data_IF_147490267722
#
_entry.id   IF_147490267722
#
_cell.length_a   1.000
_cell.length_b   1.000
_cell.length_c   1.000
_cell.angle_alpha   90.00
_cell.angle_beta   90.00
_cell.angle_gamma   90.00
#
_symmetry.space_group_name_H-M   'P 1'
#
loop_
_entity.id
_entity.type
_entity.pdbx_description
1 polymer ?
#
# COMPACT_ATOMS: atom_id res chain seq x y z
N UNK A 1 7.30 -1.62 -21.88
CA UNK A 1 6.43 -0.85 -20.34
C UNK A 1 5.21 -1.55 -19.94
N UNK A 2 4.51 -2.37 -20.97
CA UNK A 2 3.29 -2.76 -20.17
C UNK A 2 3.24 -4.25 -19.48
N UNK A 3 4.51 -4.90 -19.97
CA UNK A 3 4.80 -6.30 -19.24
C UNK A 3 5.48 -6.19 -18.05
N UNK A 4 6.21 -5.39 -18.27
CA UNK A 4 7.11 -5.01 -16.76
C UNK A 4 6.22 -4.06 -15.36
N UNK A 5 5.05 -3.37 -16.14
CA UNK A 5 4.20 -2.66 -15.24
C UNK A 5 3.60 -3.76 -14.95
N UNK A 6 2.58 -5.13 -15.22
CA UNK A 6 2.22 -5.78 -14.81
C UNK A 6 2.94 -6.81 -14.03
N UNK A 7 4.09 -7.29 -14.55
CA UNK A 7 5.26 -8.48 -13.44
C UNK A 7 5.42 -7.31 -12.20
N UNK A 8 5.34 -6.08 -12.07
CA UNK A 8 5.93 -5.28 -11.37
C UNK A 8 4.80 -5.31 -9.95
N UNK A 9 3.70 -5.22 -10.64
CA UNK A 9 2.25 -5.38 -9.86
C UNK A 9 2.10 -6.48 -9.39
N UNK A 10 2.43 -7.29 -10.00
CA UNK A 10 1.94 -8.82 -9.37
C UNK A 10 2.96 -8.81 -8.65
N UNK A 11 4.46 -8.71 -8.67
CA UNK A 11 5.24 -8.35 -7.37
C UNK A 11 5.25 -7.83 -6.14
N UNK A 12 4.30 -6.97 -6.68
CA UNK A 12 3.57 -5.86 -5.08
C UNK A 12 2.81 -6.42 -4.70
N UNK A 13 1.84 -7.05 -5.21
CA UNK A 13 0.58 -7.90 -4.49
C UNK A 13 1.20 -9.09 -3.87
N UNK A 14 2.13 -9.80 -4.50
CA UNK A 14 2.83 -10.78 -3.64
C UNK A 14 3.24 -10.32 -2.29
N UNK A 15 4.42 -9.58 -2.99
CA UNK A 15 4.90 -8.81 -1.37
C UNK A 15 3.79 -8.06 -0.59
N UNK A 16 2.92 -7.82 -0.92
CA UNK A 16 1.33 -7.61 -0.11
C UNK A 16 1.26 -8.81 0.76
N UNK A 17 0.76 -9.85 0.09
CA UNK A 17 0.60 -10.64 0.52
C UNK A 17 1.37 -11.35 1.56
N UNK A 18 2.90 -11.35 1.39
CA UNK A 18 3.48 -12.55 2.01
C UNK A 18 3.70 -10.82 3.79
N UNK A 19 3.87 -9.74 3.17
CA UNK A 19 3.46 -8.95 4.73
C UNK A 19 2.80 -9.23 5.34
N UNK A 20 1.71 -8.66 4.95
CA UNK A 20 -0.21 -8.51 5.45
C UNK A 20 -0.29 -10.26 6.31
N UNK A 21 0.46 -11.04 5.85
CA UNK A 21 0.52 -12.76 6.45
C UNK A 21 1.29 -12.57 7.69
N UNK A 22 2.84 -12.30 7.29
CA UNK A 22 3.36 -12.53 8.76
C UNK A 22 3.06 -11.47 9.77
N UNK A 23 2.53 -10.25 9.51
CA UNK A 23 2.13 -9.35 10.39
C UNK A 23 0.86 -9.80 11.07
N UNK A 24 0.26 -10.46 10.39
CA UNK A 24 -0.89 -11.44 11.11
C UNK A 24 -0.56 -12.48 12.10
N UNK A 25 0.61 -13.06 11.83
CA UNK A 25 0.71 -14.06 12.74
C UNK A 25 1.84 -14.07 13.72
N UNK A 26 1.86 -12.27 13.63
CA UNK A 26 3.10 -11.90 15.11
C UNK A 26 2.14 -10.96 15.33
N UNK A 27 0.42 -10.21 15.37
CA UNK A 27 -0.11 -9.35 15.39
C UNK A 27 -0.84 -9.65 17.00
N UNK A 28 -0.80 -9.04 18.36
CA UNK A 28 -1.18 -9.66 19.09
C UNK A 28 -2.68 -8.76 19.03
N UNK A 29 -3.06 -7.63 18.55
CA UNK A 29 -4.13 -6.82 18.48
C UNK A 29 -5.23 -7.36 17.60
N UNK A 30 -6.37 -6.78 17.64
CA UNK A 30 -7.41 -7.62 16.75
C UNK A 30 -8.05 -6.40 15.89
N UNK A 31 -6.73 -5.54 15.65
CA UNK A 31 -6.61 -4.54 14.85
C UNK A 31 -5.61 -5.47 13.24
N UNK A 32 -6.18 -5.15 12.04
CA UNK A 32 -5.62 -5.43 10.73
C UNK A 32 -4.02 -3.92 10.71
N UNK A 33 -3.09 -4.60 11.82
CA UNK A 33 -1.71 -3.96 11.66
C UNK A 33 -0.96 -4.31 10.03
N UNK A 34 -1.36 -5.39 9.64
CA UNK A 34 -0.42 -5.74 7.95
C UNK A 34 -1.17 -4.40 7.10
N UNK A 35 -2.44 -4.77 7.08
CA UNK A 35 -2.75 -3.56 5.95
C UNK A 35 -2.05 -2.28 6.00
N UNK A 36 -2.43 -1.87 7.44
CA UNK A 36 -1.44 -0.42 7.57
C UNK A 36 -0.35 -0.20 7.15
N UNK A 37 0.65 -1.31 7.31
CA UNK A 37 2.13 -1.26 7.57
C UNK A 37 2.04 -1.59 6.13
N UNK A 38 1.35 -1.98 5.02
CA UNK A 38 2.01 -1.95 4.08
C UNK A 38 1.54 -0.58 2.98
N UNK A 39 0.20 0.11 3.45
CA UNK A 39 0.02 1.62 2.79
C UNK A 39 1.00 2.50 3.04
N UNK A 40 1.16 2.33 4.57
CA UNK A 40 2.48 3.00 5.11
C UNK A 40 3.94 2.92 4.36
N UNK A 41 4.53 1.77 4.34
CA UNK A 41 5.83 1.85 3.72
C UNK A 41 5.33 1.87 2.36
N UNK A 42 4.56 1.74 1.56
CA UNK A 42 4.16 1.63 0.01
C UNK A 42 4.40 3.33 -0.76
N UNK A 43 3.50 4.19 0.27
CA UNK A 43 3.33 5.64 0.41
C UNK A 43 4.73 5.91 0.64
N UNK A 44 5.49 6.02 1.55
CA UNK A 44 6.53 6.81 1.55
C UNK A 44 7.47 5.86 0.70
N UNK A 45 7.49 4.25 -0.03
CA UNK A 45 8.60 4.28 -1.00
C UNK A 45 8.18 5.10 -2.32
N UNK A 46 6.84 5.18 -2.28
CA UNK A 46 5.82 5.95 -3.58
C UNK A 46 6.53 7.28 -3.53
N UNK A 47 6.05 8.39 -2.49
CA UNK A 47 7.23 9.78 -2.46
C UNK A 47 8.09 9.40 -2.52
N UNK A 48 9.05 8.39 -1.85
CA UNK A 48 10.59 9.04 -1.93
C UNK A 48 11.30 8.54 -3.28
N UNK A 49 10.39 7.41 -4.47
CA UNK A 49 10.49 7.27 -5.54
C UNK A 49 10.21 8.40 -6.44
N UNK A 50 8.77 9.20 -6.09
CA UNK A 50 8.74 10.46 -6.91
C UNK A 50 9.97 11.93 -6.75
N UNK A 51 10.08 12.01 -5.49
CA UNK A 51 10.83 12.90 -5.29
C UNK A 51 12.68 12.28 -6.19
N UNK A 52 12.95 11.15 -5.88
CA UNK A 52 14.42 10.96 -6.68
C UNK A 52 14.02 10.82 -8.10
N UNK A 53 13.49 10.46 -8.41
CA UNK A 53 13.14 11.00 -10.16
C UNK A 53 11.91 12.70 -10.61
N UNK A 54 11.93 13.28 -9.45
CA UNK A 54 11.30 14.89 -9.76
C UNK A 54 12.65 15.65 -10.84
N UNK A 55 13.74 15.22 -10.38
CA UNK A 55 14.74 16.29 -11.15
C UNK A 55 15.14 15.76 -12.85
N UNK A 56 14.04 14.60 -13.28
CA UNK A 56 14.39 13.97 -14.18
C UNK A 56 13.33 14.03 -14.70
N UNK A 57 12.47 14.99 -14.78
CA UNK A 57 11.10 14.22 -14.89
C UNK A 57 10.80 14.66 -16.48
N UNK A 58 11.39 15.46 -17.66
CA UNK A 58 11.42 14.99 -18.73
C UNK A 58 11.83 13.99 -19.29
N UNK A 59 12.55 12.96 -19.09
CA UNK A 59 13.62 11.82 -19.67
C UNK A 59 12.59 10.55 -19.69
N UNK A 60 12.45 9.92 -20.94
CA UNK A 60 11.86 8.76 -21.40
C UNK A 60 12.21 7.75 -20.08
N UNK A 61 12.91 7.17 -19.63
CA UNK A 61 13.49 6.72 -18.73
C UNK A 61 12.71 7.22 -16.97
N UNK A 62 12.87 8.13 -16.67
CA UNK A 62 12.25 8.05 -15.68
C UNK A 62 10.50 8.27 -15.79
N UNK A 63 9.93 8.24 -16.58
CA UNK A 63 8.38 7.93 -16.89
C UNK A 63 8.38 6.63 -16.94
N UNK A 64 9.01 5.86 -17.40
CA UNK A 64 9.11 3.98 -17.34
C UNK A 64 9.35 3.93 -16.10
N UNK A 65 10.25 4.51 -15.25
CA UNK A 65 10.75 3.63 -13.93
C UNK A 65 9.34 4.26 -13.07
N UNK A 66 8.60 5.58 -13.47
CA UNK A 66 7.52 6.06 -12.59
C UNK A 66 6.15 4.84 -12.67
N UNK A 67 6.08 4.62 -13.77
CA UNK A 67 4.91 4.12 -14.37
C UNK A 67 5.18 2.49 -13.70
N UNK A 68 6.45 1.66 -13.81
CA UNK A 68 6.80 0.17 -13.39
C UNK A 68 6.84 0.10 -12.24
N UNK A 69 7.62 1.57 -11.14
CA UNK A 69 7.69 1.04 -9.87
C UNK A 69 6.57 1.75 -8.82
N UNK A 70 6.00 2.73 -9.52
CA UNK A 70 4.90 3.71 -8.88
C UNK A 70 3.66 3.02 -8.73
N UNK A 71 3.09 3.09 -10.39
CA UNK A 71 1.88 2.36 -11.07
C UNK A 71 1.94 1.15 -10.41
N UNK A 72 2.84 0.23 -10.73
CA UNK A 72 3.14 -1.12 -11.29
C UNK A 72 3.32 -1.70 -9.45
N UNK A 73 4.56 -1.76 -8.90
CA UNK A 73 4.87 -2.08 -7.76
C UNK A 73 3.88 -1.62 -6.88
N UNK A 74 4.52 -0.44 -6.42
CA UNK A 74 3.43 0.28 -5.49
C UNK A 74 2.19 0.12 -5.08
N UNK A 75 1.19 0.24 -6.63
CA UNK A 75 -0.43 0.06 -6.87
C UNK A 75 -0.46 -1.48 -6.71
N UNK A 76 0.28 -2.51 -6.30
CA UNK A 76 0.06 -3.44 -6.21
C UNK A 76 0.01 -4.16 -5.07
N UNK A 77 0.79 -3.26 -3.97
CA UNK A 77 1.62 -3.33 -3.06
C UNK A 77 0.75 -2.35 -2.12
N UNK A 78 -0.03 -1.62 -2.73
CA UNK A 78 -0.52 -0.78 -1.28
C UNK A 78 -2.50 -1.54 -1.93
N UNK A 79 -3.31 -1.12 -0.84
CA UNK A 79 -4.55 -1.61 -0.68
C UNK A 79 -5.60 -0.57 -0.27
N UNK A 80 -6.36 -0.08 -1.22
CA UNK A 80 -7.44 1.02 0.00
C UNK A 80 -9.07 -0.02 -0.09
N UNK A 81 -9.19 -0.90 -1.03
CA UNK A 81 -10.14 -2.00 -0.64
C UNK A 81 -10.30 -2.67 0.58
N UNK A 82 -8.82 -3.38 0.64
CA UNK A 82 -8.69 -4.33 1.89
C UNK A 82 -9.16 -3.21 3.11
N UNK A 83 -8.07 -2.33 3.13
CA UNK A 83 -8.04 -1.23 4.53
C UNK A 83 -9.60 -0.53 4.63
N UNK A 84 -10.95 -0.78 3.23
CA UNK A 84 -12.37 -0.10 3.37
C UNK A 84 -12.68 -1.31 4.04
N UNK A 85 -12.64 -2.40 4.01
CA UNK A 85 -13.51 -3.54 4.07
C UNK A 85 -13.30 -4.03 5.74
N UNK A 86 -11.75 -3.83 6.19
CA UNK A 86 -11.42 -3.83 7.25
C UNK A 86 -11.82 -2.98 8.14
N UNK A 87 -11.83 -1.58 7.99
CA UNK A 87 -12.74 -0.63 8.93
C UNK A 87 -14.06 -0.46 8.74
N UNK A 88 -14.75 -0.89 8.00
CA UNK A 88 -15.80 -1.45 8.19
C UNK A 88 -16.32 -3.03 9.26
N UNK A 89 -15.52 -4.06 8.79
CA UNK A 89 -15.60 -5.01 9.65
C UNK A 89 -15.46 -4.54 11.11
N UNK A 90 -14.39 -3.50 11.31
CA UNK A 90 -14.46 -3.31 12.96
C UNK A 90 -15.02 -2.46 13.46
N UNK A 91 -15.73 -1.47 12.56
CA UNK A 91 -16.98 -0.90 12.79
C UNK A 91 -18.11 -1.84 13.38
N UNK A 92 -18.26 -2.69 12.44
CA UNK A 92 -19.41 -3.64 12.77
C UNK A 92 -19.08 -4.53 14.72
N UNK A 93 -17.88 -4.81 14.55
CA UNK A 93 -17.16 -6.11 15.53
C UNK A 93 -16.81 -5.12 16.56
N UNK A 94 -16.61 -3.81 16.76
CA UNK A 94 -15.66 -3.64 17.94
C UNK A 94 -16.35 -1.97 18.06
N UNK A 95 -17.31 -1.75 17.42
CA UNK A 95 -17.65 -0.06 17.44
C UNK A 95 -17.71 0.63 16.70
N UNK A 96 -18.28 1.76 15.90
CA UNK A 96 -18.32 3.16 15.06
C UNK A 96 -16.82 3.46 15.24
N UNK A 97 -16.89 3.99 16.50
CA UNK A 97 -15.29 4.76 16.85
C UNK A 97 -14.16 3.98 16.39
N UNK A 98 -13.96 2.19 16.79
CA UNK A 98 -12.47 2.09 16.06
C UNK A 98 -12.42 1.76 14.96
N UNK A 99 -13.58 1.22 14.06
CA UNK A 99 -13.56 1.68 12.26
C UNK A 99 -13.54 2.67 11.86
N UNK A 100 -13.74 3.98 12.28
CA UNK A 100 -13.60 5.25 12.06
C UNK A 100 -11.71 5.64 12.37
N UNK A 101 -11.37 5.40 13.34
CA UNK A 101 -10.01 5.62 13.90
C UNK A 101 -8.91 5.08 12.96
N UNK A 102 -9.75 3.66 12.71
CA UNK A 102 -8.64 2.94 12.07
C UNK A 102 -8.91 3.21 10.49
N UNK A 103 -9.40 3.67 9.69
CA UNK A 103 -10.09 4.33 8.65
C UNK A 103 -9.09 5.94 8.17
N UNK A 104 -9.01 6.31 9.29
CA UNK A 104 -8.47 7.66 9.74
C UNK A 104 -6.94 7.53 9.74
N UNK A 105 -6.54 6.24 10.25
CA UNK A 105 -5.31 5.95 10.74
C UNK A 105 -4.46 5.79 9.25
N UNK A 106 -5.30 5.02 8.42
CA UNK A 106 -4.86 4.36 7.14
C UNK A 106 -4.74 5.42 5.76
N UNK A 107 -5.49 6.28 6.25
CA UNK A 107 -5.82 7.47 4.94
C UNK A 107 -4.68 8.60 5.60
N UNK A 108 -4.37 8.70 6.90
CA UNK A 108 -3.31 9.73 7.38
C UNK A 108 -1.74 9.23 7.31
N UNK A 109 -1.75 7.64 7.39
CA UNK A 109 -0.63 7.10 7.07
C UNK A 109 -0.12 6.86 5.42
N UNK A 110 -1.32 6.88 4.88
CA UNK A 110 -0.78 6.72 3.16
C UNK A 110 -1.01 8.08 2.33
#
# INVERSE_FOLDING_TARGET
>A
MMLLLALAGGLGAVARFLADTFVARHNPLRMPLGTLLINVTGSLLLGFLTGLLSAGAGDSTGATVRAVLGTGFCGGYTTFSTASVESVRLWVAEGRATGVRYAAATLAGS
#
